data_IF_288205078409
#
_entry.id   IF_288205078409
#
_cell.length_a   1.000
_cell.length_b   1.000
_cell.length_c   1.000
_cell.angle_alpha   90.00
_cell.angle_beta   90.00
_cell.angle_gamma   90.00
#
_symmetry.space_group_name_H-M   'P 1'
#
loop_
_entity.id
_entity.type
_entity.pdbx_description
1 polymer ?
#
# COMPACT_ATOMS: atom_id res chain seq x y z
N UNK A 1 -4.65 -4.30 24.86
CA UNK A 1 -4.81 -4.62 23.19
C UNK A 1 -3.54 -5.46 22.66
N UNK A 2 -4.54 -6.38 21.87
CA UNK A 2 -2.99 -7.20 21.40
C UNK A 2 -3.00 -6.15 19.99
N UNK A 3 -1.91 -5.82 19.15
CA UNK A 3 -0.98 -5.79 18.54
C UNK A 3 -1.73 -6.11 16.99
N UNK A 4 -2.07 -7.77 17.54
CA UNK A 4 -2.76 -8.58 16.40
C UNK A 4 -3.74 -7.76 16.15
N UNK A 5 -5.06 -7.72 16.98
CA UNK A 5 -6.32 -7.10 16.66
C UNK A 5 -6.67 -6.13 15.95
N UNK A 6 -5.33 -4.99 16.24
CA UNK A 6 -5.28 -4.10 15.16
C UNK A 6 -5.16 -4.27 14.05
N UNK A 7 -3.86 -4.97 13.73
CA UNK A 7 -3.47 -5.48 12.65
C UNK A 7 -4.60 -5.90 11.49
N UNK A 8 -5.32 -7.03 11.89
CA UNK A 8 -6.61 -7.70 11.54
C UNK A 8 -7.87 -6.21 10.82
N UNK A 9 -8.06 -5.33 11.80
CA UNK A 9 -8.63 -4.36 11.70
C UNK A 9 -8.31 -3.17 10.59
N UNK A 10 -7.28 -3.37 10.40
CA UNK A 10 -6.35 -2.41 9.45
C UNK A 10 -6.51 -3.30 7.99
N UNK A 11 -6.01 -4.33 8.01
CA UNK A 11 -6.55 -5.22 6.90
C UNK A 11 -7.56 -5.22 6.20
N UNK A 12 -8.49 -5.54 7.14
CA UNK A 12 -10.26 -5.72 7.16
C UNK A 12 -10.18 -3.99 6.26
N UNK A 13 -10.04 -3.06 7.19
CA UNK A 13 -10.17 -2.02 6.00
C UNK A 13 -10.19 -1.79 4.78
N UNK A 14 -8.75 -2.13 4.54
CA UNK A 14 -7.93 -2.30 3.38
C UNK A 14 -8.39 -2.80 2.69
N UNK A 15 -8.71 -4.34 2.57
CA UNK A 15 -9.69 -5.57 1.81
C UNK A 15 -10.88 -4.84 1.73
N UNK A 16 -12.07 -4.58 2.57
CA UNK A 16 -13.43 -3.87 2.11
C UNK A 16 -12.82 -2.86 1.19
N UNK A 17 -11.88 -1.34 1.43
CA UNK A 17 -11.97 -0.77 0.11
C UNK A 17 -11.55 -0.92 -1.11
N UNK A 18 -10.79 -2.36 -1.17
CA UNK A 18 -10.80 -2.61 -2.74
C UNK A 18 -12.24 -2.36 -3.59
N UNK A 19 -13.23 -2.84 -2.79
CA UNK A 19 -14.38 -3.21 -3.34
C UNK A 19 -15.48 -2.34 -3.39
N UNK A 20 -15.46 -1.72 -2.09
CA UNK A 20 -16.22 -0.91 -1.70
C UNK A 20 -15.91 0.67 -1.17
N UNK A 21 -17.17 1.53 -1.53
CA UNK A 21 -16.60 2.77 -0.76
C UNK A 21 -16.48 3.36 0.42
N UNK A 22 -15.44 4.30 0.17
CA UNK A 22 -14.65 5.37 1.51
C UNK A 22 -15.59 5.08 2.32
N UNK A 23 -17.14 5.52 2.35
CA UNK A 23 -18.11 5.63 3.26
C UNK A 23 -18.24 4.60 4.13
N UNK A 24 -18.64 3.72 3.69
CA UNK A 24 -18.87 2.04 3.89
C UNK A 24 -17.60 1.47 4.84
N UNK A 25 -16.94 1.77 4.14
CA UNK A 25 -15.02 1.12 4.82
C UNK A 25 -15.32 1.61 6.22
N UNK A 26 -15.14 3.03 5.90
CA UNK A 26 -15.21 3.64 7.74
C UNK A 26 -16.01 3.65 8.60
N UNK A 27 -17.11 3.23 8.04
CA UNK A 27 -18.76 2.81 8.78
C UNK A 27 -18.57 1.82 9.08
N UNK A 28 -17.83 0.52 8.88
CA UNK A 28 -17.44 -0.23 9.12
C UNK A 28 -16.29 -1.00 10.01
N UNK A 29 -15.13 0.32 9.81
CA UNK A 29 -14.07 0.21 10.41
C UNK A 29 -14.53 0.66 11.74
N UNK A 30 -15.02 1.72 12.34
CA UNK A 30 -15.66 2.28 13.31
C UNK A 30 -16.58 1.09 14.11
N UNK A 31 -17.33 0.55 13.67
CA UNK A 31 -18.02 -0.39 14.19
C UNK A 31 -17.73 -1.65 14.59
N UNK A 32 -16.55 -2.05 14.27
CA UNK A 32 -15.56 -2.96 14.49
C UNK A 32 -14.50 -2.70 15.88
N UNK A 33 -14.16 -1.29 15.11
CA UNK A 33 -13.56 -0.76 16.53
C UNK A 33 -14.22 -0.45 17.57
N UNK A 34 -15.49 -0.64 17.65
CA UNK A 34 -16.30 -0.64 19.18
C UNK A 34 -16.45 -1.74 19.50
N UNK A 35 -16.67 -3.09 18.41
CA UNK A 35 -16.72 -4.63 18.72
C UNK A 35 -15.87 -5.09 19.64
N UNK A 36 -14.01 -4.65 19.17
CA UNK A 36 -13.15 -5.07 19.86
C UNK A 36 -12.78 -4.27 20.99
N UNK A 37 -13.46 -3.06 21.21
CA UNK A 37 -12.48 -2.48 21.98
C UNK A 37 -13.45 -1.81 23.26
N UNK A 38 -13.71 -2.15 24.62
CA UNK A 38 -14.33 -1.66 25.60
C UNK A 38 -14.66 -0.42 25.16
N UNK A 39 -16.24 0.21 26.01
CA UNK A 39 -16.22 1.58 25.42
C UNK A 39 -15.42 2.74 25.52
N UNK A 40 -14.09 2.69 26.53
CA UNK A 40 -13.36 3.77 27.40
C UNK A 40 -12.06 3.56 27.02
N UNK A 41 -11.75 2.45 25.76
CA UNK A 41 -10.74 1.68 25.16
C UNK A 41 -10.82 2.43 23.66
N UNK A 42 -11.39 2.93 22.78
CA UNK A 42 -11.50 3.29 21.47
C UNK A 42 -10.88 4.16 21.52
N UNK A 43 -10.63 5.53 22.27
CA UNK A 43 -9.67 6.05 21.92
C UNK A 43 -7.91 6.04 21.94
N UNK A 44 -7.73 4.67 23.10
CA UNK A 44 -6.43 4.45 22.88
C UNK A 44 -6.22 3.21 21.45
N UNK A 45 -7.03 2.44 21.18
CA UNK A 45 -7.18 1.62 19.82
C UNK A 45 -6.97 2.49 18.80
N UNK A 46 -7.57 3.84 18.35
CA UNK A 46 -7.36 4.77 17.55
C UNK A 46 -6.42 5.05 17.10
N UNK A 47 -5.21 5.91 18.37
CA UNK A 47 -4.04 6.02 18.87
C UNK A 47 -3.14 5.25 18.12
N UNK A 48 -3.53 3.92 18.59
CA UNK A 48 -2.56 2.86 17.98
C UNK A 48 -2.43 2.43 16.79
N UNK A 49 -4.18 2.22 16.24
CA UNK A 49 -4.13 2.54 14.88
C UNK A 49 -3.35 3.37 13.61
N UNK A 50 -3.40 4.44 14.21
CA UNK A 50 -3.07 5.74 13.43
C UNK A 50 -1.29 5.75 13.43
N UNK A 51 -0.96 5.07 15.11
CA UNK A 51 0.82 5.07 14.73
C UNK A 51 0.94 3.68 13.97
N UNK A 52 0.37 2.51 14.01
CA UNK A 52 0.68 1.67 13.20
C UNK A 52 0.60 1.72 11.63
N UNK A 53 -0.44 2.14 11.35
CA UNK A 53 -0.70 2.80 9.76
C UNK A 53 0.01 3.83 9.39
N UNK A 54 0.63 4.63 10.03
CA UNK A 54 1.61 5.51 10.12
C UNK A 54 3.23 4.61 9.59
N UNK A 55 3.17 4.14 10.16
CA UNK A 55 4.60 2.88 10.16
C UNK A 55 4.57 2.50 8.76
N UNK A 56 3.49 1.73 8.46
CA UNK A 56 3.31 1.07 7.37
C UNK A 56 3.54 2.17 5.86
N UNK A 57 2.87 3.11 5.83
CA UNK A 57 3.35 3.85 5.44
C UNK A 57 4.47 4.26 5.00
N UNK A 58 5.42 4.55 5.94
CA UNK A 58 6.69 5.05 6.10
C UNK A 58 7.15 3.81 5.30
N UNK A 59 6.86 2.79 6.00
CA UNK A 59 7.89 1.27 5.06
C UNK A 59 7.36 1.15 3.86
N UNK A 60 6.00 1.60 3.37
CA UNK A 60 5.87 1.15 1.73
C UNK A 60 6.64 1.99 1.50
N UNK A 61 6.00 3.43 1.71
CA UNK A 61 6.64 4.41 0.58
C UNK A 61 8.33 4.41 0.33
N UNK A 62 9.13 2.98 0.88
CA UNK A 62 10.33 3.18 0.63
C UNK A 62 10.36 2.59 -0.53
N UNK A 63 9.08 1.59 -0.61
CA UNK A 63 8.88 0.21 -1.58
C UNK A 63 8.24 0.87 -2.54
N UNK A 64 7.97 2.55 -2.46
CA UNK A 64 7.06 3.63 -4.14
C UNK A 64 7.75 3.37 -5.01
N UNK A 65 9.47 3.40 -4.71
CA UNK A 65 10.59 3.16 -6.41
C UNK A 65 10.18 1.89 -7.00
N UNK A 66 9.26 1.64 -8.06
CA UNK A 66 9.25 0.61 -8.44
C UNK A 66 10.82 -0.24 -8.93
N UNK A 67 11.97 0.58 -8.79
CA UNK A 67 13.33 0.34 -9.22
C UNK A 67 14.23 -0.35 -8.31
N UNK A 68 13.85 -0.39 -6.97
CA UNK A 68 14.19 -1.21 -6.01
C UNK A 68 14.05 -2.29 -6.09
N UNK A 69 12.86 -2.99 -6.61
CA UNK A 69 12.75 -4.27 -6.79
C UNK A 69 13.96 -4.94 -7.64
N UNK A 70 14.28 -6.36 -7.26
CA UNK A 70 14.91 -7.71 -7.96
C UNK A 70 14.52 -7.63 -9.28
N UNK A 71 13.06 -7.37 -9.88
CA UNK A 71 12.41 -7.86 -11.17
C UNK A 71 12.79 -6.19 -11.50
N UNK A 72 12.65 -5.45 -11.05
CA UNK A 72 12.96 -4.23 -12.18
C UNK A 72 14.85 -4.16 -12.30
N UNK A 73 15.71 -4.92 -11.47
CA UNK A 73 17.31 -5.01 -12.05
C UNK A 73 17.02 -6.51 -12.96
N UNK A 74 16.16 -7.22 -13.31
CA UNK A 74 15.94 -8.15 -14.77
C UNK A 74 15.46 -7.19 -15.94
N UNK A 75 14.37 -6.20 -15.55
CA UNK A 75 14.41 -5.52 -16.48
C UNK A 75 15.40 -4.82 -17.33
N UNK A 76 15.99 -4.07 -16.32
CA UNK A 76 17.79 -3.24 -16.81
C UNK A 76 18.43 -4.67 -17.66
N UNK A 77 18.54 -5.85 -16.69
CA UNK A 77 19.53 -7.31 -17.65
C UNK A 77 18.80 -6.64 -18.87
N UNK A 78 17.32 -7.14 -19.69
CA UNK A 78 16.74 -7.76 -20.04
C UNK A 78 16.89 -6.44 -21.75
N UNK A 79 17.18 -4.83 -20.80
CA UNK A 79 17.52 -4.11 -22.06
C UNK A 79 19.39 -4.46 -22.25
N UNK A 80 20.04 -4.35 -21.11
CA UNK A 80 20.98 -5.05 -21.71
C UNK A 80 21.17 -6.19 -22.21
N UNK A 81 20.90 -7.32 -22.14
CA UNK A 81 20.46 -8.36 -23.89
C UNK A 81 19.47 -7.90 -24.27
N UNK A 82 18.46 -6.80 -24.31
CA UNK A 82 18.08 -6.47 -25.87
C UNK A 82 19.44 -6.11 -26.96
N UNK A 83 20.16 -5.13 -26.58
CA UNK A 83 21.41 -4.74 -27.17
C UNK A 83 22.33 -5.34 -27.76
N UNK A 84 22.65 -6.28 -26.67
CA UNK A 84 23.22 -7.70 -27.12
C UNK A 84 23.29 -8.30 -28.63
N UNK A 85 21.54 -8.90 -28.25
CA UNK A 85 20.79 -9.01 -29.06
C UNK A 85 20.82 -8.69 -31.00
N UNK A 86 20.66 -7.41 -30.76
CA UNK A 86 21.18 -6.07 -31.73
C UNK A 86 22.10 -5.95 -32.57
N UNK A 87 23.38 -6.75 -31.49
CA UNK A 87 24.75 -6.59 -31.66
C UNK A 87 24.98 -7.83 -32.65
N UNK A 88 24.23 -9.10 -32.23
CA UNK A 88 24.47 -10.48 -32.90
C UNK A 88 23.53 -10.34 -34.41
N UNK A 89 22.49 -10.20 -34.84
CA UNK A 89 22.12 -9.74 -35.70
C UNK A 89 22.87 -8.96 -36.76
N UNK A 90 23.78 -8.29 -36.41
CA UNK A 90 24.72 -7.83 -37.48
C UNK A 90 26.18 -8.53 -37.62
N UNK A 91 26.00 -9.79 -37.43
CA UNK A 91 27.21 -11.11 -37.50
C UNK A 91 26.49 -12.28 -38.25
N UNK A 92 26.70 -12.18 -39.50
CA UNK A 92 26.03 -13.21 -40.12
C UNK A 92 25.77 -15.02 -39.63
N UNK A 93 26.77 -15.64 -39.09
CA UNK A 93 27.05 -16.48 -38.00
C UNK A 93 26.14 -16.70 -37.04
N UNK A 94 26.03 -15.31 -36.40
CA UNK A 94 24.54 -15.15 -35.36
C UNK A 94 23.36 -14.82 -35.59
N UNK A 95 23.35 -14.56 -36.72
CA UNK A 95 21.63 -13.40 -36.89
C UNK A 95 20.35 -14.45 -36.43
N UNK A 96 20.16 -15.70 -36.79
CA UNK A 96 19.46 -16.66 -36.54
C UNK A 96 19.11 -16.66 -34.78
N UNK A 97 20.30 -16.94 -33.98
CA UNK A 97 20.40 -16.69 -32.72
C UNK A 97 20.10 -15.14 -32.38
N UNK A 98 20.22 -14.25 -32.79
CA UNK A 98 20.02 -12.80 -32.34
C UNK A 98 18.61 -12.20 -32.76
N UNK A 99 17.97 -12.68 -33.51
CA UNK A 99 16.62 -13.05 -33.90
C UNK A 99 15.72 -13.45 -32.92
N UNK A 100 16.16 -14.65 -32.24
CA UNK A 100 15.73 -15.16 -31.20
C UNK A 100 15.81 -15.02 -29.90
N UNK A 101 16.86 -14.57 -29.72
CA UNK A 101 17.14 -13.71 -28.59
C UNK A 101 16.56 -12.48 -28.51
N UNK A 102 16.14 -11.69 -29.46
CA UNK A 102 15.73 -10.36 -29.55
C UNK A 102 13.88 -10.75 -29.22
N UNK A 103 13.38 -11.26 -30.39
CA UNK A 103 11.95 -11.88 -29.62
C UNK A 103 11.72 -12.36 -28.52
N UNK A 104 12.39 -13.40 -27.87
CA UNK A 104 12.40 -13.71 -26.64
C UNK A 104 12.16 -12.28 -25.38
N UNK A 105 13.18 -11.74 -25.89
CA UNK A 105 13.42 -10.72 -24.99
C UNK A 105 12.32 -9.49 -24.54
N UNK A 106 11.91 -9.21 -26.09
CA UNK A 106 10.44 -8.20 -25.61
C UNK A 106 9.44 -9.22 -25.29
N UNK A 107 9.18 -10.27 -25.46
CA UNK A 107 8.10 -11.15 -25.02
C UNK A 107 8.01 -11.08 -23.49
N UNK A 108 9.38 -11.14 -22.89
CA UNK A 108 9.66 -11.68 -21.51
C UNK A 108 9.87 -9.92 -21.10
N UNK A 109 10.51 -9.07 -21.57
CA UNK A 109 10.54 -7.59 -20.71
C UNK A 109 8.95 -6.99 -20.83
N UNK A 110 7.97 -7.85 -22.07
CA UNK A 110 6.87 -7.20 -22.04
C UNK A 110 6.12 -7.22 -20.70
N UNK A 111 5.79 -8.82 -20.47
CA UNK A 111 5.29 -9.59 -19.46
C UNK A 111 6.10 -9.05 -17.97
N UNK A 112 7.24 -8.88 -18.02
CA UNK A 112 7.74 -8.12 -16.77
C UNK A 112 7.60 -7.13 -15.99
N UNK A 113 7.19 -6.11 -17.32
CA UNK A 113 7.05 -4.66 -16.74
C UNK A 113 5.39 -4.95 -16.46
N UNK A 114 4.66 -5.76 -16.97
CA UNK A 114 2.88 -5.63 -16.60
C UNK A 114 2.92 -5.96 -15.29
N UNK A 115 3.87 -7.39 -14.80
CA UNK A 115 4.13 -7.27 -13.41
C UNK A 115 4.39 -6.17 -12.26
N UNK A 116 5.54 -5.30 -12.76
CA UNK A 116 6.08 -4.29 -11.93
C UNK A 116 4.77 -3.23 -11.87
N UNK A 117 4.50 -2.99 -12.93
CA UNK A 117 3.89 -2.42 -12.85
C UNK A 117 1.99 -2.20 -12.09
N UNK A 118 1.65 -3.52 -12.12
CA UNK A 118 0.70 -4.03 -11.36
C UNK A 118 0.81 -4.13 -9.98
N UNK A 119 2.03 -4.82 -9.22
CA UNK A 119 2.67 -4.69 -8.01
C UNK A 119 2.70 -3.34 -7.52
N UNK A 120 3.15 -2.20 -8.56
CA UNK A 120 3.39 -0.63 -8.20
C UNK A 120 2.02 -0.06 -7.75
N UNK A 121 1.02 0.02 -9.35
CA UNK A 121 -0.36 0.37 -8.56
C UNK A 121 -0.93 -0.44 -7.44
N UNK A 122 -0.95 -1.73 -7.18
CA UNK A 122 -1.36 -1.91 -5.93
C UNK A 122 -1.13 -1.38 -4.65
N UNK A 123 0.48 -1.30 -4.45
CA UNK A 123 1.30 -0.74 -3.16
C UNK A 123 0.86 1.00 -3.49
N UNK A 124 0.81 1.66 -4.30
CA UNK A 124 0.82 2.97 -4.59
C UNK A 124 -1.00 3.32 -3.63
N UNK A 125 -1.89 2.01 -4.28
CA UNK A 125 -3.04 1.91 -4.01
C UNK A 125 -3.64 1.83 -2.16
N UNK A 126 -2.61 0.96 -1.55
CA UNK A 126 -2.61 0.30 -0.61
C UNK A 126 -2.52 1.56 0.41
N UNK A 127 -1.25 2.19 -0.40
CA UNK A 127 -0.68 3.66 0.49
C UNK A 127 -2.22 4.63 0.49
N UNK A 128 -2.41 4.50 -0.71
CA UNK A 128 -3.59 5.53 -0.39
C UNK A 128 -4.56 5.26 0.83
N UNK A 129 -5.22 4.06 0.55
CA UNK A 129 -6.39 3.45 2.13
C UNK A 129 -5.68 3.83 3.04
N UNK A 130 -4.22 3.57 3.67
CA UNK A 130 -3.54 3.60 4.36
C UNK A 130 -3.84 5.19 4.89
N UNK A 131 -3.59 5.88 3.99
CA UNK A 131 -3.16 7.85 4.32
C UNK A 131 -4.98 8.08 4.59
N UNK A 132 -5.79 7.50 3.77
CA UNK A 132 -7.48 8.22 4.03
C UNK A 132 -7.85 7.23 5.41
N UNK A 133 -7.08 6.44 6.23
CA UNK A 133 -7.58 5.71 7.49
C UNK A 133 -6.77 6.79 7.83
N UNK A 134 -5.96 7.69 8.23
CA UNK A 134 -5.08 8.21 9.30
C UNK A 134 -6.02 9.82 8.98
N UNK A 135 -6.46 9.80 8.11
CA UNK A 135 -7.12 11.11 7.95
C UNK A 135 -8.29 11.13 8.30
N UNK A 136 -8.89 10.12 8.48
CA UNK A 136 -10.40 9.41 8.98
C UNK A 136 -10.34 9.23 10.54
N UNK A 137 -8.74 8.54 11.63
CA UNK A 137 -8.86 8.29 12.64
C UNK A 137 -8.39 10.22 13.58
N UNK A 138 -7.77 10.74 12.33
CA UNK A 138 -7.63 12.40 13.24
C UNK A 138 -8.56 13.17 12.87
N UNK A 139 -9.69 13.10 11.95
CA UNK A 139 -11.13 13.45 12.34
C UNK A 139 -11.63 13.33 13.21
N UNK A 140 -11.47 12.24 13.87
CA UNK A 140 -12.99 11.32 14.64
C UNK A 140 -12.05 12.13 16.13
N UNK A 141 -10.89 12.18 16.28
CA UNK A 141 -9.83 12.53 17.51
C UNK A 141 -10.08 14.12 17.73
N UNK A 142 -10.03 14.75 16.52
CA UNK A 142 -10.17 16.45 16.54
C UNK A 142 -11.84 16.65 16.70
N UNK A 143 -12.90 16.02 16.74
CA UNK A 143 -14.12 16.13 16.69
C UNK A 143 -14.14 15.94 18.19
N UNK A 144 -13.77 14.79 18.49
CA UNK A 144 -13.86 14.67 20.25
C UNK A 144 -13.45 15.37 21.06
N UNK A 145 -12.20 16.28 20.83
CA UNK A 145 -11.46 17.01 21.55
C UNK A 145 -12.49 18.21 22.78
N UNK A 146 -13.00 18.87 21.53
CA UNK A 146 -14.18 19.46 22.45
C UNK A 146 -15.19 19.28 23.20
N UNK A 147 -16.04 18.08 22.89
CA UNK A 147 -16.82 16.97 23.79
C UNK A 147 -16.26 17.15 25.16
N UNK A 148 -14.90 16.36 24.93
CA UNK A 148 -14.26 16.19 26.23
C UNK A 148 -13.68 17.02 27.27
N UNK A 149 -13.17 18.38 27.02
CA UNK A 149 -13.14 19.84 27.27
C UNK A 149 -14.67 20.06 27.96
N UNK A 150 -15.84 19.76 27.28
CA UNK A 150 -17.32 20.55 27.77
C UNK A 150 -17.14 19.36 29.17
N UNK A 151 -17.35 18.28 29.21
CA UNK A 151 -17.54 17.39 30.02
C UNK A 151 -16.23 17.24 31.23
N UNK A 152 -15.31 18.51 31.76
CA UNK A 152 -14.06 18.73 32.61
C UNK A 152 -14.58 19.63 33.04
N UNK A 153 -15.16 20.90 32.07
CA UNK A 153 -15.72 22.42 32.45
C UNK A 153 -16.65 21.68 33.97
N UNK A 154 -16.02 22.08 35.06
CA UNK A 154 -17.07 22.23 36.49
C UNK A 154 -18.11 22.61 36.58
N UNK A 155 -19.14 21.99 36.49
CA UNK A 155 -20.48 22.77 36.53
C UNK A 155 -20.57 23.77 37.64
N UNK A 156 -20.64 25.01 36.82
CA UNK A 156 -20.78 26.30 38.08
C UNK A 156 -21.79 26.03 39.24
N UNK A 157 -21.29 26.37 40.08
CA UNK A 157 -22.68 26.68 41.20
C UNK A 157 -22.69 27.43 41.17
#
# INVERSE_FOLDING_TARGET
MKIEEIDRVIERYAEERKHETREVAQEHFLAYAYLVCRAGEVEQFMKSTRSLVGYYVDSLSLFDNPFRNSRAHWLLFMLLWFFFSIYMILDDALYVVGIVNLTGTIIFSKSLWGIIWSEWLETSLLIAYYRELIDFIDGQQQARAPLAEAAKAPRGQ
#
